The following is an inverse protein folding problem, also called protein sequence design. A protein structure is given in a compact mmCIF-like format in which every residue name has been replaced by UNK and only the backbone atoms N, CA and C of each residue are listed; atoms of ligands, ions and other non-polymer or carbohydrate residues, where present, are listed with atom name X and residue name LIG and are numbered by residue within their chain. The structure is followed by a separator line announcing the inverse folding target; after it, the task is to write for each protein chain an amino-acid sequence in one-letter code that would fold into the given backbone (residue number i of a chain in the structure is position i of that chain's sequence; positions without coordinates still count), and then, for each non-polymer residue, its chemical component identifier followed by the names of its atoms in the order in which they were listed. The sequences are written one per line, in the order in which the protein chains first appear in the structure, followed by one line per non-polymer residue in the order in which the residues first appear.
data_IF_995774390810
#
_entry.id   IF_995774390810
#
_cell.length_a   1.000
_cell.length_b   1.000
_cell.length_c   1.000
_cell.angle_alpha   90.00
_cell.angle_beta   90.00
_cell.angle_gamma   90.00
#
_symmetry.space_group_name_H-M   'P 1'
#
loop_
_entity.id
_entity.type
_entity.pdbx_description
1 polymer ?
#
# COMPACT_ATOMS: atom_id res chain seq x y z
N UNK A 1 -19.19 25.22 -22.02
CA UNK A 1 -18.99 23.94 -23.01
C UNK A 1 -17.32 24.02 -22.81
N UNK A 2 -16.60 25.22 -23.36
CA UNK A 2 -14.75 25.39 -22.72
C UNK A 2 -14.20 25.04 -21.25
N UNK A 3 -15.21 25.62 -19.96
CA UNK A 3 -14.86 25.10 -19.21
C UNK A 3 -14.47 23.64 -18.52
N UNK A 4 -15.61 22.90 -18.94
CA UNK A 4 -15.80 21.34 -18.91
C UNK A 4 -14.24 21.06 -19.18
N UNK A 5 -14.00 21.33 -20.88
CA UNK A 5 -12.64 20.54 -21.20
C UNK A 5 -11.15 21.37 -20.33
N UNK A 6 -11.21 22.23 -19.95
CA UNK A 6 -9.95 22.65 -19.00
C UNK A 6 -10.22 21.62 -17.63
N UNK A 7 -11.26 21.62 -16.88
CA UNK A 7 -11.25 20.58 -15.85
C UNK A 7 -11.09 19.39 -16.25
N UNK A 8 -11.36 18.86 -16.85
CA UNK A 8 -11.45 17.79 -17.19
C UNK A 8 -9.72 17.12 -17.48
N UNK A 9 -9.08 18.27 -18.32
CA UNK A 9 -8.14 18.33 -18.46
C UNK A 9 -6.90 18.68 -17.40
N UNK A 10 -7.34 19.24 -16.37
CA UNK A 10 -6.51 19.22 -14.85
C UNK A 10 -6.96 18.27 -14.24
N UNK A 11 -8.00 17.34 -14.12
CA UNK A 11 -8.28 16.22 -13.33
C UNK A 11 -7.30 14.91 -13.87
N UNK A 12 -7.24 15.05 -15.17
CA UNK A 12 -6.86 13.99 -16.01
C UNK A 12 -5.26 14.13 -15.81
N UNK A 13 -4.49 15.37 -15.63
CA UNK A 13 -3.19 15.45 -15.92
C UNK A 13 -3.06 14.85 -14.04
N UNK A 14 -3.84 15.19 -12.87
CA UNK A 14 -3.71 14.99 -11.71
C UNK A 14 -3.61 13.82 -11.87
N UNK A 15 -4.12 12.58 -12.45
CA UNK A 15 -4.82 11.27 -12.80
C UNK A 15 -3.37 10.83 -12.79
N UNK A 16 -2.98 11.03 -13.81
CA UNK A 16 -1.66 10.32 -14.11
C UNK A 16 -0.69 11.04 -13.47
N UNK A 17 -0.26 11.28 -12.76
CA UNK A 17 1.01 12.26 -11.63
C UNK A 17 0.28 11.00 -10.80
N UNK A 18 -0.75 11.05 -9.75
CA UNK A 18 -0.86 10.33 -9.16
C UNK A 18 -1.01 8.89 -8.91
N UNK A 19 -0.99 8.21 -10.48
CA UNK A 19 -1.11 6.81 -11.07
C UNK A 19 0.21 6.89 -11.34
N UNK A 20 0.90 7.51 -11.81
CA UNK A 20 2.34 7.20 -11.79
C UNK A 20 3.48 7.17 -10.57
N UNK A 21 2.97 7.98 -9.46
CA UNK A 21 3.46 8.10 -8.36
C UNK A 21 3.08 6.97 -7.34
N UNK A 22 1.69 6.21 -7.81
CA UNK A 22 1.38 4.93 -6.89
C UNK A 22 2.15 4.27 -7.50
N UNK A 23 1.98 4.03 -8.73
CA UNK A 23 3.06 2.94 -9.55
C UNK A 23 4.45 2.45 -9.23
N UNK A 24 5.20 3.83 -9.28
CA UNK A 24 6.23 3.87 -8.85
C UNK A 24 6.75 3.38 -6.88
N UNK A 25 5.80 3.61 -6.08
CA UNK A 25 5.48 3.75 -4.88
C UNK A 25 5.13 1.60 -4.69
N UNK A 26 4.13 1.45 -5.38
CA UNK A 26 3.66 0.06 -5.40
C UNK A 26 4.68 -1.04 -6.40
N UNK A 27 5.61 -0.48 -7.03
CA UNK A 27 6.35 -1.04 -7.93
C UNK A 27 7.94 -1.51 -6.68
N UNK A 28 8.06 -0.51 -6.07
CA UNK A 28 9.15 -0.72 -4.76
C UNK A 28 8.76 -1.73 -3.81
N UNK A 29 7.70 -1.22 -3.06
CA UNK A 29 7.03 -2.29 -2.21
C UNK A 29 7.03 -3.36 -3.29
N UNK A 30 5.94 -4.09 -4.44
CA UNK A 30 6.20 -5.41 -4.60
C UNK A 30 7.46 -6.04 -4.86
N UNK A 31 8.84 -5.10 -5.19
CA UNK A 31 10.02 -5.54 -5.57
C UNK A 31 10.18 -6.09 -4.23
N UNK A 32 10.18 -5.34 -3.20
CA UNK A 32 11.03 -5.22 -1.61
C UNK A 32 9.92 -6.71 -1.49
N UNK A 33 9.08 -7.14 -1.87
CA UNK A 33 8.35 -7.50 -0.67
C UNK A 33 8.76 -9.29 -1.96
N UNK A 34 8.33 -9.00 -3.11
CA UNK A 34 9.12 -10.43 -3.65
C UNK A 34 10.34 -10.85 -3.21
N UNK A 35 11.26 -9.90 -3.01
CA UNK A 35 12.69 -10.13 -2.89
C UNK A 35 12.28 -10.30 -1.54
N UNK A 36 12.26 -9.98 -0.53
CA UNK A 36 12.01 -10.83 0.83
C UNK A 36 11.21 -12.21 1.10
N UNK A 37 10.04 -12.47 -0.19
CA UNK A 37 8.98 -13.60 -0.42
C UNK A 37 10.42 -14.61 -0.96
N UNK A 38 11.31 -14.24 -1.82
CA UNK A 38 12.03 -15.17 -2.76
C UNK A 38 13.33 -15.48 -1.52
N UNK A 39 13.60 -14.95 -0.80
CA UNK A 39 14.65 -14.80 -0.01
C UNK A 39 14.53 -15.55 1.49
N UNK A 40 13.54 -15.19 2.21
CA UNK A 40 13.02 -15.97 3.15
C UNK A 40 11.72 -16.85 3.41
N UNK A 41 10.95 -17.06 2.15
CA UNK A 41 10.00 -18.16 1.56
C UNK A 41 8.82 -17.28 2.44
N UNK A 42 8.68 -16.18 3.02
CA UNK A 42 7.48 -15.69 3.78
C UNK A 42 6.26 -15.13 2.68
N UNK A 43 4.80 -15.36 2.59
CA UNK A 43 4.35 -14.66 1.96
C UNK A 43 3.83 -13.57 2.86
N UNK A 44 3.83 -11.92 2.01
CA UNK A 44 3.27 -10.91 2.30
C UNK A 44 2.15 -10.94 3.34
N UNK A 45 1.17 -12.03 2.79
CA UNK A 45 -0.13 -12.34 3.41
C UNK A 45 0.29 -12.69 5.13
N UNK A 46 0.84 -13.76 5.16
CA UNK A 46 1.42 -14.14 6.74
C UNK A 46 2.28 -13.37 7.61
N UNK A 47 3.04 -11.96 6.89
CA UNK A 47 3.88 -10.79 7.27
C UNK A 47 2.52 -9.89 8.29
N UNK A 48 2.03 -9.92 7.18
CA UNK A 48 0.20 -8.74 7.80
C UNK A 48 -0.37 -9.83 8.92
N UNK A 49 -0.60 -10.85 8.72
CA UNK A 49 -1.38 -11.77 9.76
C UNK A 49 -0.37 -12.02 10.82
N UNK A 50 0.77 -11.80 11.30
CA UNK A 50 1.25 -12.08 12.57
C UNK A 50 1.32 -10.36 12.79
N UNK A 51 1.74 -9.23 12.32
CA UNK A 51 1.38 -7.96 12.67
C UNK A 51 0.28 -7.90 13.25
N UNK A 52 -0.95 -8.32 12.92
CA UNK A 52 -2.29 -7.91 13.19
C UNK A 52 -2.41 -8.99 14.72
N UNK A 53 -1.77 -10.43 14.54
CA UNK A 53 -1.86 -11.17 15.94
C UNK A 53 -1.09 -10.66 17.11
N UNK A 54 -0.14 -9.81 16.50
CA UNK A 54 1.01 -8.60 17.65
C UNK A 54 -0.29 -7.75 18.16
N UNK A 55 -0.36 -7.02 17.56
CA UNK A 55 -1.45 -6.16 17.77
C UNK A 55 -2.50 -6.10 18.70
N UNK A 56 -3.25 -7.63 18.54
CA UNK A 56 -4.19 -8.26 19.44
C UNK A 56 -4.22 -8.88 20.44
N UNK A 57 -2.63 -9.45 20.32
CA UNK A 57 -2.39 -10.10 21.72
C UNK A 57 -1.71 -9.12 22.27
N UNK A 58 -1.31 -7.94 22.39
CA UNK A 58 -1.00 -6.58 22.86
C UNK A 58 -2.08 -5.93 23.70
N UNK A 59 -3.27 -6.26 22.52
CA UNK A 59 -4.64 -5.41 23.16
C UNK A 59 -5.47 -6.02 24.36
N UNK A 60 -5.05 -7.59 24.43
CA UNK A 60 -5.76 -8.27 25.53
C UNK A 60 -4.99 -8.08 26.57
N UNK A 61 -3.22 -7.71 26.56
CA UNK A 61 -2.28 -7.42 27.52
C UNK A 61 -2.63 -6.57 27.86
N UNK A 62 -2.84 -5.66 27.27
CA UNK A 62 -3.53 -4.04 27.65
C UNK A 62 -4.87 -3.84 28.64
N UNK A 63 -5.51 -4.48 27.64
CA UNK A 63 -7.17 -4.45 28.08
C UNK A 63 -7.45 -5.32 29.79
N UNK A 64 -6.69 -6.57 30.21
CA UNK A 64 -6.60 -7.08 31.03
C UNK A 64 -6.04 -6.65 32.15
N UNK A 65 -5.36 -5.20 32.10
CA UNK A 65 -4.52 -4.44 33.55
C UNK A 65 -5.41 -3.58 33.36
#
# INVERSE_FOLDING_TARGET
MFATLIVSWIVYTLLVKVVKTTMKTAFISATTIVLLHAGLGISPQEIWHQIIQIIQTFSQVIRVR
#
